data_IF_602902464742
#
_entry.id   IF_602902464742
#
_cell.length_a   1.000
_cell.length_b   1.000
_cell.length_c   1.000
_cell.angle_alpha   90.00
_cell.angle_beta   90.00
_cell.angle_gamma   90.00
#
_symmetry.space_group_name_H-M   'P 1'
#
loop_
_entity.id
_entity.type
_entity.pdbx_description
1 polymer ?
#
# COMPACT_ATOMS: atom_id res chain seq x y z
N UNK A 1 65.22 -7.49 -2.99
CA UNK A 1 64.46 -7.77 -3.73
C UNK A 1 62.79 -7.77 -2.97
N UNK A 2 62.17 -6.95 -3.04
CA UNK A 2 60.75 -6.88 -2.23
C UNK A 2 59.42 -5.92 -2.39
N UNK A 3 59.62 -6.12 -4.45
CA UNK A 3 58.11 -5.33 -4.77
C UNK A 3 57.48 -6.13 -5.22
N UNK A 4 57.54 -7.65 -5.39
CA UNK A 4 56.63 -8.25 -5.76
C UNK A 4 55.27 -8.66 -4.61
N UNK A 5 55.88 -8.69 -3.69
CA UNK A 5 54.71 -9.17 -2.33
C UNK A 5 53.90 -8.00 -2.36
N UNK A 6 54.05 -6.89 -2.24
CA UNK A 6 53.54 -5.66 -1.99
C UNK A 6 51.97 -5.27 -3.12
N UNK A 7 52.27 -5.61 -4.37
CA UNK A 7 51.48 -5.73 -5.40
C UNK A 7 50.62 -7.19 -5.49
N UNK A 8 50.71 -7.63 -4.71
CA UNK A 8 49.75 -9.20 -4.85
C UNK A 8 49.01 -8.78 -3.56
N UNK A 9 49.50 -8.37 -2.22
CA UNK A 9 48.69 -7.95 -1.08
C UNK A 9 47.55 -6.61 -1.64
N UNK A 10 48.09 -5.86 -2.15
CA UNK A 10 47.55 -4.55 -2.49
C UNK A 10 45.53 -5.06 -3.85
N UNK A 11 45.83 -5.97 -4.43
CA UNK A 11 45.13 -6.58 -5.45
C UNK A 11 44.16 -7.41 -4.69
N UNK A 12 44.67 -8.27 -3.68
CA UNK A 12 44.02 -9.30 -2.74
C UNK A 12 42.83 -8.22 -1.86
N UNK A 13 43.36 -7.40 -1.72
CA UNK A 13 42.71 -6.07 -0.67
C UNK A 13 41.43 -5.51 -1.39
N UNK A 14 42.13 -4.97 -3.09
CA UNK A 14 41.18 -3.95 -3.69
C UNK A 14 39.49 -5.43 -4.20
N UNK A 15 39.89 -6.84 -4.35
CA UNK A 15 38.83 -7.88 -4.72
C UNK A 15 38.33 -7.96 -3.83
N UNK A 16 38.82 -7.98 -2.41
CA UNK A 16 38.23 -8.11 -1.27
C UNK A 16 37.12 -6.71 -0.89
N UNK A 17 37.46 -5.93 -1.21
CA UNK A 17 36.41 -4.89 -1.48
C UNK A 17 35.40 -4.42 -2.31
N UNK A 18 35.96 -5.09 -3.41
CA UNK A 18 34.83 -5.13 -4.22
C UNK A 18 33.66 -5.80 -4.01
N UNK A 19 34.14 -7.01 -3.44
CA UNK A 19 33.24 -8.02 -3.15
C UNK A 19 32.43 -7.88 -2.19
N UNK A 20 32.59 -6.94 -1.21
CA UNK A 20 32.12 -6.71 -0.05
C UNK A 20 30.86 -5.36 -0.72
N UNK A 21 31.63 -4.25 -1.55
CA UNK A 21 30.57 -3.23 -1.98
C UNK A 21 29.37 -4.04 -2.94
N UNK A 22 29.97 -4.88 -3.67
CA UNK A 22 29.06 -6.10 -4.35
C UNK A 22 27.52 -6.41 -3.76
N UNK A 23 28.30 -7.61 -2.32
CA UNK A 23 26.87 -7.88 -1.56
C UNK A 23 26.49 -6.95 -0.51
N UNK A 24 27.22 -5.77 -0.26
CA UNK A 24 25.62 -4.50 -0.05
C UNK A 24 25.20 -4.08 -0.76
N UNK A 25 25.61 -4.06 -2.21
CA UNK A 25 24.85 -3.44 -2.78
C UNK A 25 23.39 -4.41 -3.11
N UNK A 26 23.64 -5.19 -3.28
CA UNK A 26 22.92 -6.50 -3.86
C UNK A 26 22.10 -7.09 -2.45
N UNK A 27 22.28 -7.05 -1.61
CA UNK A 27 21.21 -6.78 -0.23
C UNK A 27 20.63 -5.68 0.18
N UNK A 28 21.29 -4.53 -0.15
CA UNK A 28 20.66 -3.02 -0.32
C UNK A 28 19.20 -3.34 -1.28
N UNK A 29 19.90 -3.84 -2.34
CA UNK A 29 18.67 -3.72 -3.68
C UNK A 29 17.48 -5.15 -3.39
N UNK A 30 17.59 -6.04 -3.06
CA UNK A 30 16.89 -6.97 -1.73
C UNK A 30 15.92 -6.45 -0.98
N UNK A 31 16.00 -5.67 0.07
CA UNK A 31 15.60 -5.18 1.11
C UNK A 31 15.02 -3.81 0.71
N UNK A 32 15.41 -3.09 -0.77
CA UNK A 32 13.98 -2.15 -1.64
C UNK A 32 12.91 -2.89 -2.32
N UNK A 33 13.78 -4.01 -2.98
CA UNK A 33 13.09 -4.79 -3.57
C UNK A 33 11.75 -5.58 -2.83
N UNK A 34 12.34 -6.02 -1.85
CA UNK A 34 11.02 -6.21 -0.34
C UNK A 34 9.90 -5.39 0.00
N UNK A 35 10.94 -4.50 0.64
CA UNK A 35 9.82 -3.13 0.67
C UNK A 35 8.83 -2.43 -0.71
N UNK A 36 9.15 -2.86 -1.49
CA UNK A 36 8.50 -2.07 -2.40
C UNK A 36 7.25 -3.12 -2.93
N UNK A 37 7.52 -4.62 -2.84
CA UNK A 37 6.51 -5.68 -3.03
C UNK A 37 5.72 -5.11 -1.79
N UNK A 38 5.79 -4.98 -0.24
CA UNK A 38 4.95 -5.29 0.54
C UNK A 38 3.97 -3.80 0.34
N UNK A 39 4.68 -2.38 -0.19
CA UNK A 39 4.31 -1.60 -0.15
C UNK A 39 2.91 -2.00 -1.40
N UNK A 40 3.30 -2.34 -2.48
CA UNK A 40 2.48 -3.23 -3.59
C UNK A 40 1.14 -3.41 -2.83
N UNK A 41 1.57 -5.02 -1.94
CA UNK A 41 0.26 -5.63 -1.70
C UNK A 41 -0.68 -4.63 -0.34
N UNK A 42 0.24 -3.72 0.55
CA UNK A 42 -0.71 -2.99 1.71
C UNK A 42 -1.58 -2.13 0.30
N UNK A 43 -1.15 -1.33 -0.44
CA UNK A 43 -2.00 -0.37 -1.31
C UNK A 43 -2.94 -0.65 -1.95
N UNK A 44 -3.11 -2.36 -2.50
CA UNK A 44 -3.74 -3.33 -3.22
C UNK A 44 -4.89 -3.44 -2.08
N UNK A 45 -4.34 -3.92 -0.50
CA UNK A 45 -5.54 -4.17 0.56
C UNK A 45 -6.60 -3.08 0.57
N UNK A 46 -5.61 -1.69 0.98
CA UNK A 46 -6.19 -0.50 0.92
C UNK A 46 -7.52 0.02 0.03
N UNK A 47 -6.95 0.00 -1.31
CA UNK A 47 -7.77 -0.15 -2.78
C UNK A 47 -9.48 -0.85 -2.44
N UNK A 48 -8.78 -2.49 -2.07
CA UNK A 48 -10.20 -2.99 -2.04
C UNK A 48 -10.98 -2.78 -0.73
N UNK A 49 -10.82 -2.49 0.43
CA UNK A 49 -11.43 -1.46 1.50
C UNK A 49 -12.36 -0.92 1.05
N UNK A 50 -11.45 0.66 0.60
CA UNK A 50 -11.49 1.46 -0.30
C UNK A 50 -12.90 1.44 -1.02
N UNK A 51 -13.20 -0.07 -1.74
CA UNK A 51 -14.02 -0.40 -2.82
C UNK A 51 -15.53 -0.91 -2.12
N UNK A 52 -14.35 -1.63 -1.09
CA UNK A 52 -15.66 -2.75 -0.34
C UNK A 52 -16.90 -1.09 0.43
N UNK A 53 -16.59 0.06 0.72
CA UNK A 53 -17.37 0.56 1.25
C UNK A 53 -17.79 1.63 0.20
N UNK A 54 -16.98 2.09 -0.74
CA UNK A 54 -17.77 2.72 -2.04
C UNK A 54 -18.67 2.16 -2.75
N UNK A 55 -18.40 0.74 -2.48
CA UNK A 55 -19.65 -0.12 -3.55
C UNK A 55 -20.87 0.13 -3.24
N UNK A 56 -21.08 -0.40 -1.44
CA UNK A 56 -22.68 -0.21 -1.13
C UNK A 56 -22.82 1.43 -1.54
N UNK A 57 -22.30 2.29 -1.08
CA UNK A 57 -22.46 3.78 -1.36
C UNK A 57 -23.20 4.18 -2.81
N UNK A 58 -22.20 3.83 -3.88
CA UNK A 58 -22.91 3.80 -5.19
C UNK A 58 -23.66 3.16 -5.41
N UNK A 59 -24.04 1.94 -4.62
CA UNK A 59 -25.55 1.09 -4.53
C UNK A 59 -26.78 1.50 -4.26
N UNK A 60 -26.86 2.47 -3.04
CA UNK A 60 -27.84 3.26 -2.67
C UNK A 60 -27.97 4.40 -3.65
N UNK A 61 -26.90 5.09 -4.31
CA UNK A 61 -27.28 6.24 -5.17
C UNK A 61 -27.65 5.87 -6.15
N UNK A 62 -27.26 4.44 -6.82
CA UNK A 62 -28.35 3.72 -8.44
C UNK A 62 -29.88 3.39 -7.67
N UNK A 63 -30.22 2.75 -6.68
CA UNK A 63 -31.17 2.98 -6.36
C UNK A 63 -31.79 4.05 -6.21
N UNK A 64 -31.38 5.18 -5.73
CA UNK A 64 -31.88 6.65 -5.58
C UNK A 64 -32.71 7.07 -6.90
N UNK A 65 -31.07 6.98 -8.06
CA UNK A 65 -31.56 7.59 -9.22
C UNK A 65 -32.38 6.43 -10.32
N UNK A 66 -32.68 5.48 -9.74
CA UNK A 66 -33.66 5.23 -10.63
C UNK A 66 -35.13 5.13 -9.89
N UNK A 67 -35.09 5.12 -8.71
CA UNK A 67 -36.50 5.10 -8.10
C UNK A 67 -36.96 6.57 -8.38
N UNK A 68 -35.82 7.33 -8.26
CA UNK A 68 -36.23 9.18 -9.17
C UNK A 68 -36.90 9.16 -10.51
N UNK A 69 -35.77 8.25 -11.59
CA UNK A 69 -36.64 8.38 -12.60
C UNK A 69 -37.74 7.63 -12.84
N UNK A 70 -37.93 6.46 -11.98
CA UNK A 70 -39.52 5.80 -12.18
C UNK A 70 -40.52 7.05 -11.33
N UNK A 71 -40.03 8.15 -10.78
CA UNK A 71 -41.45 8.46 -10.11
C UNK A 71 -41.55 9.73 -11.22
N UNK A 72 -40.43 10.08 -11.53
CA UNK A 72 -40.73 11.51 -12.26
C UNK A 72 -40.87 11.14 -14.01
N UNK A 73 -41.05 9.82 -14.25
CA UNK A 73 -40.63 9.74 -15.68
C UNK A 73 -39.78 10.19 -16.46
N UNK A 74 -38.69 10.77 -16.25
CA UNK A 74 -37.52 11.47 -16.33
C UNK A 74 -36.62 10.46 -16.69
N UNK A 75 -35.37 10.25 -17.68
CA UNK A 75 -34.14 9.21 -17.64
C UNK A 75 -33.22 10.08 -17.33
N UNK A 76 -33.37 11.37 -17.31
CA UNK A 76 -32.11 12.00 -16.70
C UNK A 76 -31.47 12.13 -15.73
N UNK A 77 -32.43 11.60 -14.58
CA UNK A 77 -32.33 11.16 -13.12
C UNK A 77 -31.34 10.04 -13.18
N UNK A 78 -30.71 9.04 -14.21
CA UNK A 78 -29.99 8.17 -14.50
C UNK A 78 -28.41 8.52 -14.91
N UNK A 79 -28.52 9.70 -15.54
CA UNK A 79 -27.06 10.78 -16.25
C UNK A 79 -26.00 10.62 -15.04
N UNK A 80 -26.46 10.50 -13.20
CA UNK A 80 -25.21 10.26 -12.83
C UNK A 80 -24.85 8.83 -12.60
N UNK A 81 -25.33 7.70 -12.80
CA UNK A 81 -25.13 6.31 -13.25
C UNK A 81 -23.77 6.55 -14.00
N UNK A 82 -23.93 6.91 -15.14
CA UNK A 82 -22.66 6.69 -16.16
C UNK A 82 -21.30 7.06 -15.24
N UNK A 83 -21.03 8.10 -14.97
CA UNK A 83 -19.35 8.14 -14.23
C UNK A 83 -19.32 7.34 -12.96
N UNK A 84 -20.86 7.07 -11.96
CA UNK A 84 -20.29 5.96 -10.52
C UNK A 84 -20.35 4.73 -11.27
N UNK A 85 -21.07 3.79 -12.40
CA UNK A 85 -20.79 2.87 -12.23
C UNK A 85 -19.46 2.74 -13.62
N UNK A 86 -19.11 3.55 -14.03
CA UNK A 86 -17.47 3.64 -15.15
C UNK A 86 -16.55 3.67 -13.98
N UNK A 87 -16.27 4.48 -12.81
CA UNK A 87 -15.46 4.62 -11.94
C UNK A 87 -15.21 3.58 -10.97
N UNK A 88 -16.51 2.98 -10.46
CA UNK A 88 -16.71 1.35 -9.83
C UNK A 88 -15.65 0.65 -10.96
N UNK A 89 -16.48 0.12 -12.15
CA UNK A 89 -16.03 -0.76 -12.78
C UNK A 89 -14.71 -0.95 -12.75
N UNK A 90 -13.94 0.55 -13.21
CA UNK A 90 -12.41 0.71 -13.18
C UNK A 90 -11.44 0.57 -11.99
N UNK A 91 -12.35 0.45 -10.66
CA UNK A 91 -11.82 0.25 -9.40
C UNK A 91 -11.71 -1.13 -9.15
N UNK A 92 -12.75 -1.97 -9.49
CA UNK A 92 -12.92 -3.11 -9.17
C UNK A 92 -12.11 -4.37 -10.33
N UNK A 93 -11.79 -3.70 -11.50
CA UNK A 93 -10.97 -4.15 -12.48
C UNK A 93 -9.36 -3.94 -11.89
N UNK A 94 -8.95 -2.35 -11.64
CA UNK A 94 -8.06 -2.16 -10.61
C UNK A 94 -7.66 -3.17 -9.74
N UNK A 95 -8.67 -3.51 -9.02
CA UNK A 95 -8.96 -4.68 -7.75
C UNK A 95 -8.58 -5.83 -7.86
N UNK A 96 -9.11 -6.15 -8.66
CA UNK A 96 -9.57 -7.48 -9.20
C UNK A 96 -9.20 -8.61 -10.28
N UNK A 97 -9.14 -7.54 -11.29
CA UNK A 97 -8.63 -8.05 -12.67
C UNK A 97 -6.99 -7.95 -12.95
N UNK A 98 -6.98 -8.71 -13.88
CA UNK A 98 -5.69 -9.48 -14.38
C UNK A 98 -4.10 -8.10 -14.39
N UNK A 99 -4.70 -6.82 -13.95
CA UNK A 99 -3.80 -5.46 -14.57
C UNK A 99 -2.17 -6.10 -14.24
N UNK A 100 -2.00 -6.34 -13.03
CA UNK A 100 -0.40 -6.25 -12.62
C UNK A 100 -0.40 -7.69 -12.45
N UNK A 101 -0.85 -8.74 -13.43
CA UNK A 101 0.07 -9.77 -13.96
C UNK A 101 1.02 -9.75 -15.07
N UNK A 102 0.54 -8.67 -16.30
CA UNK A 102 1.01 -8.27 -16.92
C UNK A 102 1.98 -7.28 -16.87
N UNK A 103 2.08 -6.62 -15.53
CA UNK A 103 3.41 -5.51 -15.46
C UNK A 103 4.26 -6.63 -14.89
N UNK A 104 4.20 -7.98 -14.21
CA UNK A 104 5.07 -8.74 -13.54
C UNK A 104 5.78 -9.37 -15.21
N UNK A 105 4.72 -9.96 -15.94
CA UNK A 105 5.35 -10.69 -17.19
C UNK A 105 6.38 -9.71 -18.00
N UNK A 106 5.67 -8.61 -18.22
CA UNK A 106 6.89 -7.10 -18.74
C UNK A 106 8.13 -6.54 -17.90
N UNK A 107 7.90 -7.01 -16.64
CA UNK A 107 9.31 -6.77 -15.95
C UNK A 107 9.97 -8.08 -15.79
N UNK A 108 9.58 -9.52 -15.82
CA UNK A 108 10.47 -10.99 -15.75
C UNK A 108 11.06 -11.00 -17.71
N UNK A 109 10.35 -10.56 -18.46
CA UNK A 109 11.37 -10.16 -19.74
C UNK A 109 12.20 -9.44 -19.66
N UNK A 110 12.58 -7.76 -18.91
CA UNK A 110 13.66 -7.68 -18.57
C UNK A 110 14.59 -8.18 -17.54
N UNK A 111 13.93 -8.86 -16.73
CA UNK A 111 15.18 -9.32 -15.81
C UNK A 111 16.23 -10.36 -16.31
N UNK A 112 15.23 -11.18 -17.50
CA UNK A 112 16.35 -12.12 -17.47
C UNK A 112 17.63 -12.08 -18.66
N UNK A 113 18.04 -10.52 -18.25
CA UNK A 113 19.22 -9.80 -19.23
C UNK A 113 20.95 -9.92 -17.88
N UNK A 114 20.28 -10.71 -16.77
CA UNK A 114 21.74 -10.43 -16.39
C UNK A 114 21.33 -11.65 -15.03
N UNK A 115 22.45 -12.74 -15.33
CA UNK A 115 22.72 -13.63 -13.94
C UNK A 115 24.21 -13.57 -14.22
N UNK A 116 25.09 -13.62 -13.23
CA UNK A 116 26.81 -13.42 -12.93
C UNK A 116 26.75 -13.88 -11.52
N UNK A 117 26.56 -15.39 -11.60
CA UNK A 117 27.69 -15.64 -10.03
C UNK A 117 28.90 -15.52 -9.41
N UNK A 118 29.22 -15.80 -8.25
CA UNK A 118 30.34 -16.85 -7.77
C UNK A 118 30.18 -16.52 -6.19
N UNK A 119 30.55 -17.86 -5.68
CA UNK A 119 30.41 -17.68 -4.05
C UNK A 119 32.08 -17.49 -4.10
N UNK A 120 32.08 -17.64 -2.27
CA UNK A 120 32.91 -17.98 -1.21
C UNK A 120 34.19 -17.06 -0.90
N UNK A 121 33.79 -16.68 0.29
CA UNK A 121 34.75 -16.52 1.56
C UNK A 121 34.01 -15.61 2.41
N UNK A 122 32.81 -16.13 3.10
CA UNK A 122 31.86 -15.53 3.06
C UNK A 122 31.50 -15.87 5.01
N UNK A 123 32.14 -16.69 5.70
CA UNK A 123 31.94 -16.78 6.77
C UNK A 123 32.26 -16.26 8.05
N UNK A 124 33.51 -15.55 7.89
CA UNK A 124 33.67 -14.57 8.97
C UNK A 124 33.42 -12.90 8.56
N UNK A 125 32.94 -12.73 7.38
CA UNK A 125 32.62 -11.30 6.95
C UNK A 125 31.11 -11.23 7.12
N UNK A 126 30.47 -12.03 7.30
CA UNK A 126 28.90 -12.31 7.74
C UNK A 126 28.67 -11.76 8.72
N UNK A 127 29.27 -11.79 9.90
CA UNK A 127 29.21 -11.49 11.56
C UNK A 127 29.24 -10.08 11.74
N UNK A 128 29.87 -9.35 10.78
CA UNK A 128 30.09 -7.91 11.51
C UNK A 128 29.08 -7.08 9.85
N UNK A 129 28.67 -7.40 8.96
CA UNK A 129 27.66 -6.91 8.10
C UNK A 129 26.33 -6.99 8.57
N UNK A 130 26.58 -8.39 9.03
CA UNK A 130 24.92 -8.99 9.85
C UNK A 130 24.34 -7.87 10.79
N UNK A 131 25.07 -7.53 11.72
CA UNK A 131 25.13 -6.27 12.96
C UNK A 131 24.93 -5.16 12.52
N UNK A 132 25.27 -4.72 11.39
CA UNK A 132 25.16 -2.98 10.64
C UNK A 132 23.51 -3.42 10.04
N UNK A 133 23.35 -4.79 9.37
CA UNK A 133 22.28 -4.74 8.22
C UNK A 133 21.04 -4.81 9.27
N UNK A 134 21.19 -5.41 10.86
CA UNK A 134 20.05 -5.60 11.44
C UNK A 134 19.63 -4.30 12.40
N UNK A 135 21.10 -3.53 12.53
CA UNK A 135 20.11 -1.57 13.30
C UNK A 135 20.04 -1.09 11.97
N UNK A 136 20.52 -1.34 10.72
CA UNK A 136 19.35 -0.75 9.57
C UNK A 136 18.04 -1.25 9.23
N UNK A 137 17.64 -2.19 9.60
CA UNK A 137 16.31 -2.90 9.30
C UNK A 137 15.74 -2.50 10.93
N UNK A 138 16.40 -2.16 11.75
CA UNK A 138 15.25 -1.55 13.34
C UNK A 138 15.35 -0.34 12.97
N UNK A 139 16.13 0.49 11.92
CA UNK A 139 16.12 1.55 12.33
C UNK A 139 14.89 2.15 11.25
N UNK A 140 14.61 1.60 10.18
CA UNK A 140 13.93 1.11 8.83
C UNK A 140 12.82 1.14 9.35
N UNK A 141 12.13 0.34 10.47
CA UNK A 141 11.27 -0.49 11.04
C UNK A 141 10.63 0.26 12.31
N UNK A 142 11.51 1.36 12.39
CA UNK A 142 11.17 2.27 14.01
C UNK A 142 10.67 3.61 13.22
N UNK A 143 11.56 4.06 12.10
CA UNK A 143 11.02 5.12 11.35
C UNK A 143 9.82 4.78 10.77
N UNK A 144 9.35 3.71 9.85
CA UNK A 144 8.02 3.22 9.27
C UNK A 144 7.07 3.42 10.58
N UNK A 145 7.27 2.59 11.79
CA UNK A 145 6.27 2.47 12.86
C UNK A 145 5.86 4.21 13.00
N UNK A 146 7.19 5.13 13.36
CA UNK A 146 7.11 6.77 13.50
C UNK A 146 5.80 7.18 12.37
N UNK A 147 6.16 7.58 10.89
CA UNK A 147 5.78 7.63 10.02
C UNK A 147 4.31 6.91 10.13
N UNK A 148 4.03 5.76 10.41
CA UNK A 148 2.57 5.28 10.62
C UNK A 148 1.63 6.13 11.52
N UNK A 149 2.29 5.93 12.57
CA UNK A 149 1.60 6.98 14.25
C UNK A 149 1.62 8.30 13.85
N UNK A 150 2.44 8.97 13.19
CA UNK A 150 2.46 10.42 12.77
C UNK A 150 0.92 10.66 11.77
N UNK A 151 0.99 9.87 10.69
CA UNK A 151 -0.16 9.53 9.86
C UNK A 151 -1.59 9.41 10.68
N UNK A 152 -1.47 8.86 11.76
CA UNK A 152 -2.67 8.60 12.09
C UNK A 152 -3.22 9.43 13.25
N UNK A 153 -2.39 10.46 13.87
CA UNK A 153 -2.66 11.37 14.71
C UNK A 153 -2.99 12.67 13.42
N UNK A 154 -2.55 12.96 12.67
CA UNK A 154 -3.07 13.32 11.79
C UNK A 154 -4.47 12.86 10.99
N UNK A 155 -4.79 11.86 10.42
CA UNK A 155 -6.09 11.77 10.50
C UNK A 155 -7.05 11.90 11.52
N UNK A 156 -6.56 11.69 12.50
CA UNK A 156 -7.37 12.12 13.82
C UNK A 156 -7.64 13.24 13.81
N UNK A 157 -6.77 14.52 13.79
CA UNK A 157 -7.11 16.26 13.71
C UNK A 157 -7.73 16.45 12.53
N UNK A 158 -7.31 15.35 11.47
CA UNK A 158 -8.58 15.86 10.60
C UNK A 158 -9.57 15.42 10.48
N UNK A 159 -9.86 14.57 10.89
CA UNK A 159 -11.28 14.26 11.24
C UNK A 159 -11.98 14.98 11.72
N UNK A 160 -11.52 15.65 13.28
CA UNK A 160 -11.88 15.99 13.97
C UNK A 160 -12.03 18.23 13.66
N UNK A 161 -11.77 18.46 13.01
CA UNK A 161 -12.26 19.31 11.81
C UNK A 161 -13.39 19.16 10.86
N UNK A 162 -12.81 17.99 10.49
CA UNK A 162 -14.46 17.28 9.44
C UNK A 162 -15.59 17.32 10.08
N UNK A 163 -15.53 16.43 11.11
CA UNK A 163 -16.81 16.44 12.13
C UNK A 163 -17.20 17.67 12.40
N UNK A 164 -16.67 18.90 12.80
CA UNK A 164 -17.17 20.13 13.31
C UNK A 164 -17.66 21.10 11.85
N UNK A 165 -17.12 21.13 11.12
CA UNK A 165 -17.51 21.40 9.59
C UNK A 165 -18.95 20.78 9.03
N UNK A 166 -19.13 19.25 9.49
CA UNK A 166 -20.27 18.76 8.76
C UNK A 166 -21.27 19.12 10.02
N UNK A 167 -21.01 18.64 11.17
CA UNK A 167 -21.93 19.26 12.14
C UNK A 167 -22.38 20.22 12.12
N UNK A 168 -21.61 21.33 11.81
CA UNK A 168 -22.05 23.01 11.71
C UNK A 168 -23.32 23.07 10.42
N UNK A 169 -22.99 22.39 8.99
CA UNK A 169 -23.60 22.35 8.13
C UNK A 169 -24.64 21.69 8.50
N UNK A 170 -24.84 20.40 9.01
CA UNK A 170 -26.03 19.74 9.46
C UNK A 170 -27.15 21.01 10.76
N UNK A 171 -26.59 21.67 11.56
CA UNK A 171 -27.15 22.39 12.61
C UNK A 171 -27.77 23.64 11.14
N UNK A 172 -27.29 23.93 10.41
CA UNK A 172 -27.74 25.27 9.53
C UNK A 172 -28.95 24.47 8.71
N UNK A 173 -28.66 23.49 7.84
CA UNK A 173 -29.69 22.71 7.15
C UNK A 173 -31.21 22.61 8.24
N UNK A 174 -30.84 21.81 8.95
CA UNK A 174 -31.67 22.15 10.31
C UNK A 174 -32.42 23.41 10.49
N UNK A 175 -31.94 24.18 10.74
CA UNK A 175 -32.39 25.52 10.72
C UNK A 175 -33.33 26.00 9.48
N UNK A 176 -32.63 25.77 8.70
CA UNK A 176 -33.00 26.25 7.33
C UNK A 176 -34.07 25.35 7.21
N UNK A 177 -34.35 24.13 7.22
CA UNK A 177 -35.48 23.25 6.88
C UNK A 177 -36.97 23.90 8.11
N UNK A 178 -36.07 23.94 9.38
CA UNK A 178 -37.25 24.50 10.38
C UNK A 178 -38.02 25.77 10.00
N UNK A 179 -36.94 26.75 9.80
CA UNK A 179 -37.98 28.03 8.93
C UNK A 179 -38.19 27.72 8.16
N UNK A 180 -37.83 27.05 6.83
CA UNK A 180 -38.50 27.45 5.51
C UNK A 180 -39.79 26.27 5.50
N UNK A 181 -40.22 25.00 6.51
CA UNK A 181 -41.10 23.90 6.46
C UNK A 181 -40.63 23.06 5.10
N UNK A 182 -39.50 23.25 4.79
CA UNK A 182 -39.48 22.14 3.39
C UNK A 182 -38.87 21.31 4.17
N UNK A 183 -39.20 20.02 3.80
CA UNK A 183 -38.53 18.70 4.13
C UNK A 183 -37.37 17.87 3.50
N UNK A 184 -37.21 19.08 2.06
CA UNK A 184 -35.84 18.19 1.34
C UNK A 184 -34.44 18.98 1.59
N UNK A 185 -34.28 19.77 3.02
CA UNK A 185 -32.99 19.71 3.72
C UNK A 185 -32.70 18.56 4.29
N UNK A 186 -33.37 17.77 4.44
CA UNK A 186 -32.67 16.36 5.16
C UNK A 186 -32.54 15.29 4.38
N UNK A 187 -32.57 15.52 2.95
CA UNK A 187 -31.80 14.66 2.26
C UNK A 187 -30.74 14.52 2.36
N UNK A 188 -29.70 15.89 2.15
CA UNK A 188 -28.22 15.65 2.03
C UNK A 188 -27.79 15.59 3.46
N UNK A 189 -28.56 15.06 4.79
CA UNK A 189 -28.18 15.01 6.12
C UNK A 189 -27.78 13.45 6.20
N UNK A 190 -28.47 12.21 5.29
CA UNK A 190 -27.91 10.94 5.46
C UNK A 190 -26.00 10.72 4.76
N UNK A 191 -26.39 11.29 3.30
CA UNK A 191 -24.96 10.85 2.77
C UNK A 191 -23.85 11.76 3.87
N UNK A 192 -23.79 12.49 4.30
CA UNK A 192 -23.36 13.22 5.26
C UNK A 192 -23.20 12.28 6.06
N UNK A 193 -23.64 12.24 6.85
CA UNK A 193 -23.21 10.86 8.58
C UNK A 193 -22.67 9.77 7.60
N UNK A 194 -22.83 9.45 6.94
CA UNK A 194 -22.24 8.10 6.13
C UNK A 194 -21.44 8.07 5.65
N UNK A 195 -20.77 9.46 5.47
CA UNK A 195 -19.64 9.63 4.77
C UNK A 195 -18.24 10.31 6.27
N UNK A 196 -19.10 10.61 7.20
CA UNK A 196 -18.45 10.73 8.73
C UNK A 196 -18.28 9.38 9.00
N UNK A 197 -19.58 8.68 9.49
CA UNK A 197 -19.05 7.04 10.08
C UNK A 197 -17.75 6.60 9.18
N UNK A 198 -18.04 6.66 7.59
CA UNK A 198 -16.23 6.44 7.01
C UNK A 198 -14.68 6.24 7.96
N UNK A 199 -14.91 8.08 7.99
CA UNK A 199 -13.49 8.57 8.48
C UNK A 199 -13.71 8.86 9.42
N UNK A 200 -14.52 8.31 10.28
CA UNK A 200 -14.42 7.86 11.57
C UNK A 200 -13.66 6.45 12.20
N UNK A 201 -14.35 5.42 11.12
CA UNK A 201 -13.41 4.46 11.42
C UNK A 201 -12.06 4.29 10.92
N UNK A 202 -11.93 4.92 9.42
CA UNK A 202 -10.46 5.20 9.36
C UNK A 202 -9.35 5.90 10.16
N UNK A 203 -9.72 6.71 11.01
CA UNK A 203 -9.27 7.50 12.12
C UNK A 203 -9.11 6.95 13.58
N UNK A 204 -10.43 6.25 14.02
CA UNK A 204 -10.34 5.69 15.11
C UNK A 204 -10.69 4.26 15.20
N UNK A 205 -10.86 3.64 14.29
CA UNK A 205 -11.13 2.35 14.10
C UNK A 205 -10.20 1.27 13.64
N UNK A 206 -10.33 -0.09 13.81
CA UNK A 206 -9.45 -1.53 13.34
C UNK A 206 -9.30 -1.25 11.86
N UNK A 207 -9.59 -0.08 11.18
CA UNK A 207 -9.32 -0.55 9.38
C UNK A 207 -7.90 -0.53 9.01
N UNK A 208 -6.94 -0.16 10.00
CA UNK A 208 -5.68 0.09 9.76
C UNK A 208 -5.65 -1.74 10.25
N UNK A 209 -5.76 -2.12 11.09
CA UNK A 209 -5.53 -4.07 11.63
C UNK A 209 -6.22 -4.77 10.65
N UNK A 210 -7.28 -4.45 9.41
CA UNK A 210 -7.87 -4.76 9.09
C UNK A 210 -7.46 -5.03 7.75
N UNK A 211 -7.13 -3.71 6.74
CA UNK A 211 -5.98 -3.88 5.86
C UNK A 211 -4.42 -3.97 5.65
N UNK A 212 -4.18 -4.24 6.79
CA UNK A 212 -2.60 -4.84 7.28
C UNK A 212 -3.01 -6.79 7.34
N UNK A 213 -3.77 -7.08 7.79
CA UNK A 213 -4.14 -8.45 7.91
C UNK A 213 -4.74 -9.12 6.91
N UNK A 214 -5.63 -8.47 5.48
CA UNK A 214 -5.97 -8.77 4.45
C UNK A 214 -4.63 -8.45 3.59
N UNK A 215 -3.45 -7.50 3.61
CA UNK A 215 -2.09 -7.56 3.20
C UNK A 215 -1.33 -8.77 3.34
N UNK A 216 -0.89 -9.14 4.26
CA UNK A 216 -0.37 -10.13 4.89
C UNK A 216 -1.08 -11.66 4.62
N UNK A 217 -2.52 -11.52 4.49
CA UNK A 217 -3.46 -12.91 4.00
C UNK A 217 -3.03 -12.86 2.61
N UNK A 218 -2.85 -11.69 1.66
CA UNK A 218 -1.98 -12.10 0.38
C UNK A 218 -0.97 -12.31 -0.02
N UNK A 219 -0.41 -11.67 0.52
CA UNK A 219 1.49 -12.10 0.60
C UNK A 219 1.37 -13.76 1.37
N UNK A 220 0.89 -14.46 2.70
CA UNK A 220 0.95 -15.89 2.64
C UNK A 220 0.51 -16.64 1.27
N UNK A 221 -0.38 -16.23 0.73
CA UNK A 221 -1.34 -16.94 -0.40
C UNK A 221 -0.83 -17.58 -1.47
N UNK A 222 0.54 -16.54 -1.81
CA UNK A 222 1.08 -16.64 -2.72
C UNK A 222 0.58 -16.32 -4.39
N UNK A 223 -0.22 -15.15 -4.05
CA UNK A 223 -0.98 -14.74 -4.78
C UNK A 223 -0.02 -14.30 -6.05
N UNK A 224 -0.06 -14.78 -7.44
CA UNK A 224 1.40 -14.56 -8.56
C UNK A 224 1.43 -13.44 -9.04
N UNK A 225 0.49 -12.11 -8.50
CA UNK A 225 0.36 -10.82 -8.39
C UNK A 225 1.29 -10.50 -8.03
N UNK A 226 1.65 -10.66 -6.75
CA UNK A 226 2.57 -10.75 -5.50
C UNK A 226 3.49 -11.23 -5.01
N UNK A 227 4.56 -11.74 -6.13
CA UNK A 227 5.82 -12.23 -5.76
C UNK A 227 6.03 -11.93 -4.25
N UNK A 228 6.93 -12.86 -3.41
CA UNK A 228 6.57 -13.07 -2.37
C UNK A 228 8.11 -12.85 -0.87
N UNK A 229 7.97 -12.30 -0.12
CA UNK A 229 8.61 -12.76 1.36
C UNK A 229 7.28 -11.95 2.02
N UNK A 230 6.89 -12.55 3.29
CA UNK A 230 6.17 -11.81 4.20
C UNK A 230 6.23 -12.01 6.14
N UNK A 231 6.07 -11.05 6.66
CA UNK A 231 6.39 -10.89 7.68
C UNK A 231 7.59 -9.57 8.26
N UNK A 232 7.81 -9.27 9.50
CA UNK A 232 8.85 -8.28 9.83
C UNK A 232 9.76 -8.60 8.82
N UNK A 233 10.27 -6.98 8.24
CA UNK A 233 11.77 -7.65 7.47
C UNK A 233 12.69 -8.40 8.27
N UNK A 234 13.04 -9.63 7.82
CA UNK A 234 13.97 -10.14 8.35
C UNK A 234 15.29 -10.86 7.98
N UNK A 235 16.32 -10.50 8.63
CA UNK A 235 18.07 -11.18 7.55
C UNK A 235 17.51 -12.49 7.29
N UNK A 236 16.66 -13.77 7.56
CA UNK A 236 16.57 -14.63 6.98
C UNK A 236 15.76 -14.70 5.24
N UNK A 237 14.84 -13.56 5.48
CA UNK A 237 14.00 -13.38 3.93
C UNK A 237 14.99 -12.29 2.98
N UNK A 238 15.91 -11.29 3.51
CA UNK A 238 16.60 -11.03 2.39
C UNK A 238 17.43 -11.84 1.93
N UNK A 239 18.75 -12.96 2.63
CA UNK A 239 19.17 -13.81 2.15
C UNK A 239 18.67 -14.82 1.82
N UNK A 240 17.71 -15.45 1.66
CA UNK A 240 16.92 -16.31 1.17
C UNK A 240 16.18 -15.79 -0.38
N UNK A 241 16.03 -14.78 -0.37
CA UNK A 241 15.58 -13.88 -1.62
C UNK A 241 16.78 -13.52 -2.57
N UNK A 242 18.18 -13.36 -1.83
CA UNK A 242 19.22 -13.27 -2.92
C UNK A 242 19.80 -14.34 -3.29
N UNK A 243 19.66 -15.75 -2.28
CA UNK A 243 20.06 -16.96 -3.08
C UNK A 243 19.20 -17.48 -3.86
N UNK A 244 17.45 -17.18 -4.51
CA UNK A 244 16.96 -17.60 -5.58
C UNK A 244 16.74 -16.47 -6.62
N UNK A 245 17.71 -15.32 -6.47
CA UNK A 245 17.56 -14.20 -7.74
C UNK A 245 19.26 -13.56 -8.21
N UNK A 246 19.67 -14.16 -7.49
CA UNK A 246 21.13 -13.77 -8.01
C UNK A 246 22.58 -14.27 -7.67
N UNK A 247 22.15 -15.94 -7.11
CA UNK A 247 23.04 -16.76 -7.87
C UNK A 247 23.16 -17.23 -9.08
#
# INVERSE_FOLDING_TARGET
MGSFYSTASSSVRSDLYSELEKTRIERQLAIAQLLEQRRRAYKLAEEREKLNWTAPGGGVMMVFCALSSYHHRNVLHLLPLFPTVSYLGYKAHYCYGNKTSIINELAEKLRMGQSISTDRNAAELKILNDDFIEAEIVLKNLQLAQEKAVKLVERQERFSWEFLGISSVVVILLAAGAASKRKDFAIPIAPLILGLGYRYDCAFGTNHELVRDKAEAMLQRNDERLKLVGGPLTLNEVDAYRERHFQ
#
